data_IF_346569649700
#
_entry.id   IF_346569649700
#
_cell.length_a   1.000
_cell.length_b   1.000
_cell.length_c   1.000
_cell.angle_alpha   90.00
_cell.angle_beta   90.00
_cell.angle_gamma   90.00
#
_symmetry.space_group_name_H-M   'P 1'
#
loop_
_entity.id
_entity.type
_entity.pdbx_description
1 polymer ?
#
# COMPACT_ATOMS: atom_id res chain seq x y z
N UNK A 1 -20.02 0.16 14.74
CA UNK A 1 -19.15 1.51 14.32
C UNK A 1 -19.51 3.36 15.07
N UNK A 2 -20.28 3.38 15.19
CA UNK A 2 -20.56 5.35 15.52
C UNK A 2 -20.35 5.91 14.53
N UNK A 3 -20.67 6.62 14.14
CA UNK A 3 -20.25 7.88 13.12
C UNK A 3 -21.04 8.08 11.93
N UNK A 4 -20.78 9.18 11.05
CA UNK A 4 -21.50 9.18 10.23
C UNK A 4 -20.67 9.75 9.05
N UNK A 5 -19.49 9.74 8.97
CA UNK A 5 -18.43 10.07 8.10
C UNK A 5 -18.20 8.55 7.22
N UNK A 6 -17.00 8.72 6.16
CA UNK A 6 -16.26 7.73 6.19
C UNK A 6 -14.73 7.78 7.14
N UNK A 7 -14.50 8.78 7.93
CA UNK A 7 -13.09 8.99 8.47
C UNK A 7 -13.66 8.50 9.77
N UNK A 8 -14.99 8.64 10.55
CA UNK A 8 -15.44 8.16 11.82
C UNK A 8 -15.69 6.64 11.74
N UNK A 9 -16.02 5.49 10.20
CA UNK A 9 -16.30 4.43 10.28
C UNK A 9 -14.76 3.70 9.64
N UNK A 10 -14.91 3.71 8.70
CA UNK A 10 -14.66 2.61 7.67
C UNK A 10 -12.90 3.24 7.69
N UNK A 11 -12.56 4.45 7.98
CA UNK A 11 -11.03 4.52 8.11
C UNK A 11 -10.66 4.62 9.26
N UNK A 12 -11.53 4.55 10.14
CA UNK A 12 -10.75 4.33 12.13
C UNK A 12 -10.38 2.96 12.01
N UNK A 13 -9.20 2.92 11.92
CA UNK A 13 -7.79 1.63 12.34
C UNK A 13 -8.38 1.07 13.78
N UNK A 14 -8.48 1.95 14.49
CA UNK A 14 -8.49 1.48 16.00
C UNK A 14 -9.88 0.96 16.46
N UNK A 15 -10.82 1.79 15.43
CA UNK A 15 -12.35 1.25 15.98
C UNK A 15 -12.29 -0.09 15.23
N UNK A 16 -11.72 -0.35 14.18
CA UNK A 16 -11.88 -1.62 13.20
C UNK A 16 -10.90 -3.02 13.82
N UNK A 17 -10.04 -2.65 14.49
CA UNK A 17 -9.05 -3.19 15.70
C UNK A 17 -9.67 -3.60 16.79
N UNK A 18 -10.32 -2.71 17.02
CA UNK A 18 -10.99 -2.95 18.75
C UNK A 18 -12.36 -3.80 18.38
N UNK A 19 -13.11 -3.71 17.62
CA UNK A 19 -13.97 -4.27 16.64
C UNK A 19 -13.45 -6.18 16.52
N UNK A 20 -12.59 -6.12 15.94
CA UNK A 20 -11.83 -7.69 15.57
C UNK A 20 -12.22 -8.25 16.91
N UNK A 21 -10.85 -7.94 17.54
CA UNK A 21 -10.42 -8.33 19.30
C UNK A 21 -11.87 -8.48 19.84
N UNK A 22 -13.19 -7.79 20.05
CA UNK A 22 -14.75 -8.11 20.55
C UNK A 22 -15.05 -9.09 20.25
N UNK A 23 -14.77 -9.25 18.92
CA UNK A 23 -15.37 -10.17 17.77
C UNK A 23 -15.08 -11.70 18.27
N UNK A 24 -13.85 -11.53 18.84
CA UNK A 24 -13.29 -12.80 18.90
C UNK A 24 -12.41 -13.18 17.58
N UNK A 25 -12.06 -12.30 16.09
CA UNK A 25 -11.91 -12.57 15.56
C UNK A 25 -10.15 -13.01 15.06
N UNK A 26 -9.86 -13.96 14.17
CA UNK A 26 -8.55 -14.27 14.15
C UNK A 26 -7.50 -13.33 13.21
N UNK A 27 -8.10 -12.92 12.24
CA UNK A 27 -7.96 -12.11 10.99
C UNK A 27 -8.95 -11.40 10.04
N UNK A 28 -8.68 -10.51 9.81
CA UNK A 28 -8.65 -9.14 9.08
C UNK A 28 -8.32 -8.74 7.57
N UNK A 29 -9.51 -9.19 6.52
CA UNK A 29 -8.88 -8.85 5.78
C UNK A 29 -9.35 -7.22 5.08
N UNK A 30 -8.48 -6.45 4.46
CA UNK A 30 -9.10 -5.00 4.20
C UNK A 30 -9.83 -5.24 3.04
N UNK A 31 -9.64 -6.05 2.24
CA UNK A 31 -10.73 -5.71 0.52
C UNK A 31 -9.51 -4.76 -0.07
N UNK A 32 -10.25 -3.94 -0.50
CA UNK A 32 -9.67 -3.06 -1.44
C UNK A 32 -10.13 -1.78 -1.21
N UNK A 33 -9.16 -0.28 -1.53
CA UNK A 33 -9.78 1.10 -1.23
C UNK A 33 -9.32 1.15 0.44
N UNK A 34 -9.81 2.00 1.04
CA UNK A 34 -9.93 2.41 2.42
C UNK A 34 -8.54 2.55 3.40
N UNK A 35 -8.48 1.02 3.79
CA UNK A 35 -7.14 0.98 4.83
C UNK A 35 -6.35 -0.32 3.98
N UNK A 36 -6.92 -0.73 2.99
CA UNK A 36 -6.26 -1.76 2.16
C UNK A 36 -4.99 -1.56 1.59
N UNK A 37 -4.40 -0.32 1.93
CA UNK A 37 -2.87 0.47 1.04
C UNK A 37 -2.18 0.98 2.86
N UNK A 38 -2.75 0.42 3.68
CA UNK A 38 -2.56 1.61 4.79
C UNK A 38 -1.35 0.91 5.46
N UNK A 39 -0.31 0.78 5.57
CA UNK A 39 0.94 0.23 6.23
C UNK A 39 0.66 0.17 7.94
N UNK A 40 0.03 1.65 8.15
CA UNK A 40 0.27 1.24 9.88
C UNK A 40 -1.22 0.44 10.30
N UNK A 41 -2.14 0.29 9.45
CA UNK A 41 -3.49 -0.76 9.70
C UNK A 41 -3.03 -1.78 9.95
N UNK A 42 -2.01 -2.20 8.74
CA UNK A 42 -1.59 -3.67 9.23
C UNK A 42 -0.62 -4.36 10.20
N UNK A 43 -0.11 -2.87 10.62
CA UNK A 43 0.59 -2.96 12.14
C UNK A 43 0.15 -3.22 12.68
N UNK A 44 -1.12 -1.99 13.39
CA UNK A 44 -2.24 -2.07 14.20
C UNK A 44 -2.45 -3.50 14.47
N UNK A 45 -2.62 -4.23 13.06
CA UNK A 45 -3.27 -5.75 13.35
C UNK A 45 -2.58 -6.47 14.12
N UNK A 46 -1.33 -6.44 13.39
CA UNK A 46 -0.45 -7.32 13.76
C UNK A 46 0.82 -7.61 15.00
N UNK A 47 0.37 -6.43 15.83
CA UNK A 47 0.78 -5.56 17.39
C UNK A 47 -0.80 -6.28 18.21
N UNK A 48 -1.89 -6.08 17.93
CA UNK A 48 -3.30 -6.78 18.96
C UNK A 48 -3.23 -7.92 18.30
N UNK A 49 -2.17 -9.27 17.87
CA UNK A 49 -2.22 -10.35 17.44
C UNK A 49 -3.18 -10.89 16.29
N UNK A 50 -3.83 -10.18 15.78
CA UNK A 50 -4.65 -10.45 14.36
C UNK A 50 -3.64 -10.92 12.82
N UNK A 51 -4.58 -11.66 12.42
CA UNK A 51 -3.79 -11.73 11.20
C UNK A 51 -3.86 -11.05 9.95
N UNK A 52 -2.85 -10.18 9.27
CA UNK A 52 -3.87 -9.18 8.51
C UNK A 52 -3.38 -9.69 6.94
N UNK A 53 -4.44 -10.01 6.55
CA UNK A 53 -4.51 -10.98 4.89
C UNK A 53 -4.02 -9.94 4.45
N UNK A 54 -2.98 -9.84 4.00
CA UNK A 54 -2.16 -9.07 2.76
C UNK A 54 -0.48 -8.87 2.82
N UNK A 55 -0.13 -8.18 2.09
CA UNK A 55 1.29 -8.31 2.32
C UNK A 55 2.04 -7.30 3.79
N UNK A 56 3.31 -7.69 3.63
CA UNK A 56 4.05 -6.92 5.37
C UNK A 56 3.96 -5.66 5.34
N UNK A 57 3.60 -5.17 6.26
CA UNK A 57 3.51 -3.58 6.79
C UNK A 57 5.00 -2.74 5.34
N UNK A 58 6.31 -3.51 5.52
CA UNK A 58 6.87 -2.63 4.99
C UNK A 58 6.81 -2.99 3.29
N UNK A 59 6.55 -4.03 2.85
CA UNK A 59 5.99 -3.90 0.56
C UNK A 59 4.59 -3.31 0.66
N UNK A 60 3.87 -2.83 2.10
CA UNK A 60 2.84 -1.98 1.53
C UNK A 60 3.16 -0.60 1.69
N UNK A 61 4.10 -0.21 2.36
CA UNK A 61 4.46 1.43 2.16
C UNK A 61 5.48 1.53 1.13
N UNK A 62 6.38 0.20 0.58
CA UNK A 62 7.18 0.42 -0.96
C UNK A 62 6.26 0.48 -1.58
N UNK A 63 5.33 -0.36 -1.83
CA UNK A 63 4.28 -0.30 -3.75
C UNK A 63 3.61 1.08 -3.35
N UNK A 64 2.54 1.78 -1.71
CA UNK A 64 2.19 2.79 -1.99
C UNK A 64 2.87 3.91 -2.52
N UNK A 65 4.70 3.84 -2.58
CA UNK A 65 5.21 4.85 -3.20
C UNK A 65 5.38 4.64 -4.43
N UNK A 66 4.69 5.20 -5.28
CA UNK A 66 5.22 5.65 -7.15
C UNK A 66 6.56 5.80 -7.53
N UNK A 67 7.28 6.03 -6.48
CA UNK A 67 8.41 6.60 -6.93
C UNK A 67 9.28 5.17 -6.57
N UNK A 68 9.22 5.25 -5.09
CA UNK A 68 10.09 3.71 -4.55
C UNK A 68 9.89 2.39 -5.18
N UNK A 69 8.76 2.17 -5.25
CA UNK A 69 8.34 0.98 -5.79
C UNK A 69 8.60 0.96 -7.65
N UNK A 70 8.80 2.16 -8.48
CA UNK A 70 9.52 2.12 -9.72
C UNK A 70 10.80 2.14 -9.95
N UNK A 71 11.74 2.45 -8.90
CA UNK A 71 13.21 2.22 -8.49
C UNK A 71 13.30 0.79 -7.68
N UNK A 72 12.67 0.11 -7.25
CA UNK A 72 12.50 -1.53 -7.07
C UNK A 72 12.18 -2.18 -7.74
N UNK A 73 11.51 -1.80 -9.00
CA UNK A 73 10.74 -3.02 -10.17
C UNK A 73 12.28 -2.85 -11.07
N UNK A 74 12.90 -1.51 -11.42
CA UNK A 74 14.31 -1.16 -11.89
C UNK A 74 15.60 -2.08 -11.30
N UNK A 75 15.48 -1.93 -9.84
CA UNK A 75 16.53 -3.05 -9.36
C UNK A 75 16.01 -4.05 -9.40
N UNK A 76 15.32 -5.17 -9.55
CA UNK A 76 14.71 -5.72 -10.19
C UNK A 76 14.54 -6.69 -11.07
N UNK A 77 15.06 -5.86 -12.59
CA UNK A 77 15.31 -6.32 -13.49
C UNK A 77 13.57 -6.17 -14.44
N UNK A 78 12.99 -5.39 -14.00
CA UNK A 78 11.13 -5.71 -14.13
C UNK A 78 11.32 -4.01 -15.62
N UNK A 79 10.89 -4.57 -16.75
CA UNK A 79 10.62 -3.30 -17.77
C UNK A 79 9.88 -2.78 -17.35
N UNK A 80 9.88 -1.37 -17.27
CA UNK A 80 9.20 -0.16 -17.24
C UNK A 80 8.52 0.96 -18.62
N UNK A 81 7.78 1.26 -18.43
CA UNK A 81 7.57 2.14 -19.35
C UNK A 81 8.10 3.50 -18.96
N UNK A 82 8.78 4.23 -20.21
CA UNK A 82 9.69 5.73 -19.55
C UNK A 82 9.01 6.38 -18.80
N UNK A 83 9.77 6.54 -17.51
CA UNK A 83 9.58 7.79 -16.55
C UNK A 83 10.28 7.93 -15.37
N UNK A 84 10.06 9.35 -15.49
CA UNK A 84 11.61 10.59 -14.96
C UNK A 84 10.94 9.71 -13.42
N UNK A 85 12.02 9.51 -12.69
CA UNK A 85 12.77 9.28 -11.43
C UNK A 85 13.47 10.36 -11.07
N UNK A 86 13.28 10.31 -9.47
CA UNK A 86 14.15 11.25 -8.91
C UNK A 86 15.29 11.31 -8.75
N UNK A 87 16.10 12.42 -9.39
CA UNK A 87 17.68 12.10 -9.47
C UNK A 87 18.01 10.96 -11.01
N UNK A 88 18.76 11.74 -11.93
CA UNK A 88 19.17 11.24 -12.98
C UNK A 88 18.43 10.61 -13.62
N UNK A 89 18.20 11.20 -15.10
CA UNK A 89 17.62 10.54 -16.53
C UNK A 89 18.65 9.37 -17.24
N UNK A 90 18.32 8.17 -16.80
CA UNK A 90 18.50 7.07 -18.01
C UNK A 90 17.55 6.16 -18.40
N UNK A 91 16.53 6.49 -19.92
CA UNK A 91 18.19 5.89 -21.12
C UNK A 91 17.74 6.67 -22.00
N UNK A 92 18.74 6.69 -23.01
CA UNK A 92 18.65 7.48 -24.53
C UNK A 92 17.91 7.01 -25.23
N UNK A 93 17.50 5.31 -25.21
CA UNK A 93 16.41 5.30 -26.09
C UNK A 93 15.22 5.91 -26.66
N UNK A 94 14.35 6.88 -26.57
CA UNK A 94 13.01 7.17 -26.25
C UNK A 94 12.65 8.23 -27.08
N UNK A 95 14.06 8.81 -27.49
CA UNK A 95 13.23 10.31 -28.70
C UNK A 95 13.16 9.78 -29.63
N UNK A 96 13.44 8.51 -30.16
CA UNK A 96 13.57 8.26 -31.56
C UNK A 96 11.65 7.99 -32.39
N UNK A 97 10.73 7.21 -30.91
CA UNK A 97 9.67 6.98 -31.99
C UNK A 97 8.52 7.88 -31.93
N UNK A 98 8.93 9.72 -31.89
CA UNK A 98 8.18 10.49 -32.14
C UNK A 98 7.99 11.56 -33.76
N UNK A 99 8.57 11.04 -34.48
CA UNK A 99 8.90 11.55 -35.60
C UNK A 99 8.58 10.17 -36.69
N UNK A 100 7.76 9.27 -36.53
CA UNK A 100 7.02 8.91 -37.67
C UNK A 100 5.09 8.72 -37.91
#
# INVERSE_FOLDING_TARGET
MGGSTVEETYLDRRKIVDLALRCGAEAVHPGYGFLSENPDFCKDCIEAGLVFIGPRPETIALLGDKIRSKETAVQAGVPLVPVRLSGNQVNRIWIIYLLE
#
